data_IF_570087064628
#
_entry.id   IF_570087064628
#
_cell.length_a   1.000
_cell.length_b   1.000
_cell.length_c   1.000
_cell.angle_alpha   90.00
_cell.angle_beta   90.00
_cell.angle_gamma   90.00
#
_symmetry.space_group_name_H-M   'P 1'
#
loop_
_entity.id
_entity.type
_entity.pdbx_description
1 polymer ?
#
# COMPACT_ATOMS: atom_id res chain seq x y z
N UNK A 1 18.01 -12.09 -1.82
CA UNK A 1 16.94 -10.91 -2.06
C UNK A 1 16.14 -10.90 -0.98
N UNK A 2 16.19 -9.52 -0.03
CA UNK A 2 15.70 -9.77 0.76
C UNK A 2 14.32 -9.15 0.71
N UNK A 3 13.30 -9.66 1.25
CA UNK A 3 11.69 -9.44 0.84
C UNK A 3 11.60 -7.68 1.70
N UNK A 4 11.02 -6.86 0.85
CA UNK A 4 10.58 -5.36 1.34
C UNK A 4 9.73 -5.60 2.53
N UNK A 5 10.51 -5.46 3.47
CA UNK A 5 9.29 -5.31 4.76
C UNK A 5 9.34 -3.79 4.81
N UNK A 6 7.89 -3.72 4.42
CA UNK A 6 7.17 -2.50 4.04
C UNK A 6 6.87 -2.39 5.56
N UNK A 7 7.47 -0.88 6.27
CA UNK A 7 7.11 -0.33 7.49
C UNK A 7 5.48 -0.65 8.02
N UNK A 8 5.59 -0.45 8.96
CA UNK A 8 3.82 -0.55 9.48
C UNK A 8 3.01 0.31 9.21
N UNK A 9 4.32 1.34 9.31
CA UNK A 9 3.37 2.79 9.16
C UNK A 9 3.30 3.42 7.51
N UNK A 10 3.86 2.23 6.67
CA UNK A 10 4.00 2.68 5.14
C UNK A 10 2.08 2.02 5.19
N UNK A 11 2.18 0.53 5.53
CA UNK A 11 0.95 0.13 5.34
C UNK A 11 -0.45 0.68 6.09
N UNK A 12 -0.25 1.58 6.89
CA UNK A 12 -0.85 2.19 7.42
C UNK A 12 -1.46 3.67 6.82
N UNK A 13 -0.39 4.49 5.81
CA UNK A 13 -0.72 5.05 4.51
C UNK A 13 -1.17 4.84 3.73
N UNK A 14 -0.82 3.61 3.36
CA UNK A 14 -1.63 3.14 2.12
C UNK A 14 -3.10 3.02 2.82
N UNK A 15 -3.69 2.21 3.44
CA UNK A 15 -4.89 2.13 4.17
C UNK A 15 -6.05 3.18 3.89
N UNK A 16 -5.30 4.38 5.30
CA UNK A 16 -5.65 5.75 5.33
C UNK A 16 -5.75 6.34 3.75
N UNK A 17 -4.95 6.31 2.52
CA UNK A 17 -5.05 6.61 1.35
C UNK A 17 -6.50 5.95 0.59
N UNK A 18 -6.53 4.50 0.65
CA UNK A 18 -7.70 3.99 0.25
C UNK A 18 -9.01 4.34 0.89
N UNK A 19 -8.90 4.24 2.77
CA UNK A 19 -10.30 4.66 3.14
C UNK A 19 -10.52 5.96 3.06
N UNK A 20 -9.52 7.21 3.47
CA UNK A 20 -10.07 8.21 3.76
C UNK A 20 -10.25 9.30 2.05
N UNK A 21 -9.36 8.77 1.00
CA UNK A 21 -9.88 9.60 0.03
C UNK A 21 -10.62 8.57 -1.41
N UNK A 22 -10.98 7.66 -0.71
CA UNK A 22 -11.71 6.48 -1.37
C UNK A 22 -10.91 5.95 -2.82
N UNK A 23 -9.73 5.89 -2.48
CA UNK A 23 -8.87 5.44 -4.10
C UNK A 23 -8.82 4.35 -4.14
N UNK A 24 -8.76 3.76 -5.39
CA UNK A 24 -8.91 2.25 -5.52
C UNK A 24 -7.02 1.56 -5.22
N UNK A 25 -7.03 0.18 -4.49
CA UNK A 25 -6.21 -0.47 -3.97
C UNK A 25 -4.68 -0.25 -5.27
N UNK A 26 -5.85 -0.40 -6.51
CA UNK A 26 -4.78 -0.29 -7.64
C UNK A 26 -3.64 1.36 -8.15
N UNK A 27 -4.72 2.24 -7.71
CA UNK A 27 -3.97 3.36 -7.99
C UNK A 27 -3.01 3.72 -6.72
N UNK A 28 -3.59 3.75 -5.33
CA UNK A 28 -2.73 4.17 -3.63
C UNK A 28 -1.44 3.34 -4.58
N UNK A 29 -1.14 1.70 -5.33
CA UNK A 29 -0.43 0.72 -5.18
C UNK A 29 0.75 0.70 -6.45
N UNK A 30 0.11 1.39 -7.18
CA UNK A 30 0.86 2.37 -8.37
C UNK A 30 2.08 3.42 -7.78
N UNK A 31 0.77 4.59 -7.26
CA UNK A 31 1.59 5.87 -6.76
C UNK A 31 2.69 4.90 -5.28
N UNK A 32 2.11 4.17 -5.37
CA UNK A 32 3.41 3.56 -3.46
C UNK A 32 4.52 3.11 -4.38
N UNK A 33 4.79 2.48 -5.42
CA UNK A 33 5.36 1.80 -6.00
C UNK A 33 5.57 0.53 -5.52
N UNK A 34 4.51 -0.09 -5.35
CA UNK A 34 4.02 -1.67 -4.63
C UNK A 34 3.15 -2.36 -5.51
N UNK A 35 3.52 -3.46 -5.07
CA UNK A 35 2.54 -4.42 -5.83
C UNK A 35 1.31 -4.43 -4.67
N UNK A 36 -0.22 -4.43 -5.16
CA UNK A 36 -1.14 -4.68 -4.52
C UNK A 36 -1.63 -5.96 -3.69
N UNK A 37 -0.35 -7.03 -3.80
CA UNK A 37 -0.92 -7.91 -3.49
C UNK A 37 0.15 -8.19 -1.82
N UNK A 38 1.15 -6.57 -1.74
CA UNK A 38 1.56 -6.30 -0.32
C UNK A 38 0.90 -6.19 0.14
N UNK A 39 -0.35 -5.50 0.02
CA UNK A 39 -1.51 -4.51 0.62
C UNK A 39 -2.38 -5.58 1.14
N UNK A 40 -2.12 -7.15 0.58
CA UNK A 40 -3.19 -7.77 1.31
C UNK A 40 -3.04 -9.02 2.11
N UNK A 41 -0.92 -9.03 2.42
CA UNK A 41 -0.54 -9.60 2.84
C UNK A 41 0.07 -8.76 3.90
#
# INVERSE_FOLDING_TARGET
MGKPNFSEDFKRDAVHQVAVRGYAVREVSERLGISTYSLYK
#
